data_IF_958741998087
#
_entry.id   IF_958741998087
#
_cell.length_a   1.000
_cell.length_b   1.000
_cell.length_c   1.000
_cell.angle_alpha   90.00
_cell.angle_beta   90.00
_cell.angle_gamma   90.00
#
_symmetry.space_group_name_H-M   'P 1'
#
loop_
_entity.id
_entity.type
_entity.pdbx_description
1 polymer ?
#
# COMPACT_ATOMS: atom_id res chain seq x y z
N UNK A 1 56.33 -38.84 -41.98
CA UNK A 1 55.84 -37.09 -42.46
C UNK A 1 55.12 -37.15 -41.60
N UNK A 2 56.20 -36.11 -40.86
CA UNK A 2 55.87 -34.92 -39.83
C UNK A 2 54.87 -33.67 -40.38
N UNK A 3 53.95 -33.61 -40.18
CA UNK A 3 53.08 -32.31 -40.37
C UNK A 3 53.26 -31.18 -39.88
N UNK A 4 53.91 -30.10 -40.10
CA UNK A 4 54.49 -29.36 -39.48
C UNK A 4 53.30 -28.21 -39.67
N UNK A 5 52.36 -28.17 -38.12
CA UNK A 5 51.45 -26.86 -38.60
C UNK A 5 51.91 -25.98 -38.34
N UNK A 6 51.78 -25.06 -39.41
CA UNK A 6 52.16 -23.48 -39.63
C UNK A 6 51.18 -22.44 -39.12
N UNK A 7 51.32 -22.21 -37.96
CA UNK A 7 50.33 -21.18 -37.04
C UNK A 7 51.19 -19.87 -37.21
N UNK A 8 50.03 -18.80 -38.24
CA UNK A 8 51.16 -17.41 -38.43
C UNK A 8 50.99 -16.92 -37.37
N UNK A 9 51.79 -16.00 -37.49
CA UNK A 9 52.52 -15.27 -35.89
C UNK A 9 51.03 -14.49 -35.65
N UNK A 10 50.11 -13.75 -36.63
CA UNK A 10 49.19 -12.79 -36.29
C UNK A 10 47.93 -14.07 -35.55
N UNK A 11 48.12 -14.71 -35.53
CA UNK A 11 47.27 -16.13 -34.97
C UNK A 11 47.26 -16.04 -33.47
N UNK A 12 48.66 -16.04 -33.58
CA UNK A 12 49.23 -16.28 -32.18
C UNK A 12 48.99 -15.44 -30.95
N UNK A 13 49.24 -13.73 -32.02
CA UNK A 13 48.99 -12.38 -31.29
C UNK A 13 47.10 -12.51 -30.74
N UNK A 14 46.11 -12.77 -31.83
CA UNK A 14 44.69 -13.18 -32.05
C UNK A 14 44.57 -13.89 -30.64
N UNK A 15 45.61 -14.73 -30.61
CA UNK A 15 45.02 -16.00 -28.98
C UNK A 15 45.23 -15.25 -27.92
N UNK A 16 46.69 -14.60 -27.97
CA UNK A 16 46.90 -14.03 -26.46
C UNK A 16 45.69 -12.86 -26.27
N UNK A 17 45.35 -11.75 -27.16
CA UNK A 17 44.55 -11.15 -27.14
C UNK A 17 43.39 -11.44 -26.75
N UNK A 18 42.25 -12.24 -27.09
CA UNK A 18 41.53 -13.34 -26.42
C UNK A 18 41.63 -13.76 -25.65
N UNK A 19 42.55 -14.27 -24.97
CA UNK A 19 43.04 -14.69 -23.72
C UNK A 19 43.10 -13.71 -22.49
N UNK A 20 43.58 -12.42 -22.80
CA UNK A 20 43.67 -11.34 -21.95
C UNK A 20 42.25 -11.00 -21.83
N UNK A 21 41.52 -10.89 -22.68
CA UNK A 21 39.88 -10.18 -22.51
C UNK A 21 38.84 -10.83 -21.50
N UNK A 22 39.44 -12.35 -21.76
CA UNK A 22 38.47 -13.49 -20.99
C UNK A 22 39.06 -12.82 -19.21
N UNK A 23 40.65 -12.83 -19.09
CA UNK A 23 40.47 -12.64 -17.59
C UNK A 23 40.52 -11.11 -17.08
N UNK A 24 39.74 -10.32 -17.96
CA UNK A 24 39.20 -8.92 -16.71
C UNK A 24 37.79 -9.18 -17.02
N UNK A 25 37.03 -10.26 -17.31
CA UNK A 25 35.70 -10.49 -17.24
C UNK A 25 35.44 -10.87 -15.38
N UNK A 26 35.47 -9.94 -14.85
CA UNK A 26 35.45 -9.85 -13.26
C UNK A 26 33.65 -10.32 -13.26
N UNK A 27 33.29 -11.70 -13.03
CA UNK A 27 31.85 -11.86 -13.02
C UNK A 27 31.72 -11.26 -10.99
N UNK A 28 31.39 -10.17 -11.13
CA UNK A 28 31.21 -9.61 -9.81
C UNK A 28 29.86 -10.72 -9.57
N UNK A 29 30.07 -11.53 -8.33
CA UNK A 29 29.37 -12.13 -7.84
C UNK A 29 28.33 -11.54 -5.93
N UNK A 30 28.71 -10.08 -6.60
CA UNK A 30 28.21 -9.30 -5.25
C UNK A 30 26.69 -8.66 -5.90
N UNK A 31 25.95 -9.51 -5.60
CA UNK A 31 24.35 -8.65 -5.42
C UNK A 31 23.44 -9.05 -4.76
N UNK A 32 23.49 -10.91 -5.27
CA UNK A 32 22.67 -11.96 -4.75
C UNK A 32 22.47 -11.96 -3.49
N UNK A 33 23.29 -12.00 -2.64
CA UNK A 33 23.29 -12.48 -0.71
C UNK A 33 22.85 -10.87 -0.60
N UNK A 34 23.09 -9.39 -0.77
CA UNK A 34 22.80 -8.18 -0.49
C UNK A 34 20.98 -8.08 -0.39
N UNK A 35 20.99 -8.52 -1.66
CA UNK A 35 19.48 -7.71 -1.92
C UNK A 35 18.23 -9.17 -1.32
N UNK A 36 18.59 -10.46 -1.16
CA UNK A 36 18.19 -11.35 -0.36
C UNK A 36 18.08 -11.21 0.84
N UNK A 37 19.32 -10.28 1.98
CA UNK A 37 18.46 -10.04 3.27
C UNK A 37 18.33 -8.85 3.24
N UNK A 38 18.13 -7.90 2.57
CA UNK A 38 17.47 -6.47 2.63
C UNK A 38 16.25 -7.05 2.75
N UNK A 39 15.78 -7.93 1.28
CA UNK A 39 14.11 -8.29 1.17
C UNK A 39 13.75 -8.82 2.45
N UNK A 40 14.48 -9.52 3.12
CA UNK A 40 13.88 -9.99 4.23
C UNK A 40 13.78 -9.44 5.23
N UNK A 41 14.57 -8.55 5.86
CA UNK A 41 14.36 -7.47 6.79
C UNK A 41 13.53 -6.42 6.54
N UNK A 42 12.70 -6.11 5.04
CA UNK A 42 11.92 -4.94 5.06
C UNK A 42 10.48 -6.50 5.23
N UNK A 43 10.63 -7.41 5.04
CA UNK A 43 9.68 -8.10 4.97
C UNK A 43 9.26 -8.51 6.25
N UNK A 44 10.77 -8.63 7.38
CA UNK A 44 10.58 -8.43 9.04
C UNK A 44 9.78 -7.70 9.43
N UNK A 45 10.08 -6.51 9.17
CA UNK A 45 10.06 -5.24 9.62
C UNK A 45 8.30 -5.01 9.09
N UNK A 46 7.77 -4.73 8.01
CA UNK A 46 6.54 -4.85 7.97
C UNK A 46 5.43 -6.27 8.62
N UNK A 47 5.71 -7.01 8.65
CA UNK A 47 5.04 -8.38 9.42
C UNK A 47 5.07 -8.00 10.81
N UNK A 48 6.03 -7.10 11.82
CA UNK A 48 6.38 -6.60 12.88
C UNK A 48 5.74 -5.39 13.51
N UNK A 49 5.19 -4.48 12.44
CA UNK A 49 4.43 -3.71 12.36
C UNK A 49 2.92 -3.86 12.35
N UNK A 50 2.24 -4.69 11.57
CA UNK A 50 1.30 -5.25 11.12
C UNK A 50 0.74 -6.21 12.37
N UNK A 51 1.51 -6.92 12.88
CA UNK A 51 1.27 -7.40 13.90
C UNK A 51 0.54 -6.51 15.18
N UNK A 52 1.14 -5.33 14.85
CA UNK A 52 0.65 -4.42 16.19
C UNK A 52 -1.15 -3.59 15.66
N UNK A 53 -1.70 -4.53 14.72
CA UNK A 53 -2.65 -3.44 14.33
C UNK A 53 -4.00 -4.05 14.48
N UNK A 54 -4.91 -3.93 14.65
CA UNK A 54 -6.08 -4.95 15.03
C UNK A 54 -6.64 -5.88 13.83
N UNK A 55 -5.84 -5.61 12.43
CA UNK A 55 -5.92 -6.36 11.17
C UNK A 55 -5.04 -6.30 10.67
N UNK A 56 -4.18 -8.08 11.33
CA UNK A 56 -2.84 -7.99 10.51
C UNK A 56 -2.82 -8.39 9.22
N UNK A 57 -3.24 -9.21 8.74
CA UNK A 57 -3.49 -10.25 7.89
C UNK A 57 -3.66 -9.15 6.19
N UNK A 58 -4.56 -8.58 6.63
CA UNK A 58 -4.95 -6.83 6.05
C UNK A 58 -4.37 -5.82 5.70
N UNK A 59 -3.63 -5.92 6.96
CA UNK A 59 -2.26 -4.95 6.66
C UNK A 59 -1.07 -5.65 5.80
N UNK A 60 -0.88 -6.47 6.02
CA UNK A 60 -0.03 -7.07 5.32
C UNK A 60 0.32 -7.43 4.12
N UNK A 61 -1.23 -7.71 3.76
CA UNK A 61 -1.08 -8.05 1.94
C UNK A 61 -1.44 -7.13 1.58
N UNK A 62 -2.01 -5.67 2.33
CA UNK A 62 -2.32 -4.32 1.76
C UNK A 62 -0.85 -3.80 1.16
N UNK A 63 -0.05 -4.21 2.01
CA UNK A 63 1.51 -3.61 2.08
C UNK A 63 2.95 -4.06 1.40
N UNK A 64 2.53 -5.24 1.39
CA UNK A 64 3.39 -6.56 0.97
C UNK A 64 4.61 -6.19 -0.40
N UNK A 65 3.94 -5.36 -1.20
CA UNK A 65 4.14 -5.27 -3.01
C UNK A 65 5.24 -3.87 -2.55
N UNK A 66 4.91 -3.43 -1.59
CA UNK A 66 5.42 -1.94 -1.55
C UNK A 66 6.76 -1.98 -0.43
N UNK A 67 7.23 -3.10 0.41
CA UNK A 67 8.30 -3.52 1.02
C UNK A 67 9.52 -2.85 0.51
N UNK A 68 10.16 -2.59 -0.60
CA UNK A 68 11.02 -2.09 -1.09
C UNK A 68 11.48 -0.69 -1.36
N UNK A 69 9.97 -0.29 -1.37
CA UNK A 69 9.62 1.66 -1.32
C UNK A 69 9.46 1.82 0.36
N UNK A 70 8.95 0.85 1.31
CA UNK A 70 9.08 1.35 2.75
C UNK A 70 10.45 1.09 3.22
N UNK A 71 11.31 0.10 3.08
CA UNK A 71 12.56 -0.53 3.67
C UNK A 71 11.94 -0.45 5.21
N UNK A 72 12.65 0.09 6.35
CA UNK A 72 12.58 -0.03 7.42
C UNK A 72 12.09 1.54 7.90
N UNK A 73 11.36 2.48 7.07
CA UNK A 73 11.04 3.82 7.12
C UNK A 73 9.97 3.90 7.74
N UNK A 74 9.26 4.48 9.24
CA UNK A 74 8.42 4.59 9.46
C UNK A 74 7.52 5.27 9.16
N UNK A 75 7.74 6.55 8.80
CA UNK A 75 7.41 7.51 7.92
C UNK A 75 6.55 7.19 6.72
N UNK A 76 7.54 6.36 5.89
CA UNK A 76 7.19 5.49 4.36
C UNK A 76 6.38 5.06 4.28
N UNK A 77 6.22 3.91 5.69
CA UNK A 77 4.98 2.93 5.66
C UNK A 77 4.16 4.05 5.84
N UNK A 78 3.87 4.94 7.14
CA UNK A 78 2.70 5.13 6.66
C UNK A 78 2.29 6.19 6.15
N UNK A 79 2.92 6.13 5.16
CA UNK A 79 2.35 7.19 3.84
C UNK A 79 2.02 6.09 2.66
N UNK A 80 2.59 5.03 3.00
CA UNK A 80 2.05 4.14 2.27
C UNK A 80 0.80 3.71 2.47
N UNK A 81 0.92 3.42 3.70
CA UNK A 81 -0.60 2.70 4.25
C UNK A 81 -1.86 4.25 4.23
N UNK A 82 -1.27 4.77 3.87
CA UNK A 82 -2.13 6.21 4.28
C UNK A 82 -2.96 6.46 2.34
N UNK A 83 -2.05 5.93 1.67
CA UNK A 83 -2.07 6.05 0.01
C UNK A 83 -2.84 4.77 -0.06
N UNK A 84 -2.45 3.68 0.17
CA UNK A 84 -3.18 2.81 -0.33
C UNK A 84 -5.13 2.94 0.07
N UNK A 85 -4.86 3.54 1.32
CA UNK A 85 -6.39 3.60 1.92
C UNK A 85 -7.08 4.25 1.40
N UNK A 86 -6.30 5.35 0.83
CA UNK A 86 -7.41 6.92 0.05
C UNK A 86 -7.63 6.19 -1.24
N UNK A 87 -6.83 5.19 -1.96
CA UNK A 87 -6.98 4.49 -3.31
C UNK A 87 -8.66 3.64 -3.09
N UNK A 88 -8.07 3.15 -1.79
CA UNK A 88 -9.42 1.64 -1.93
C UNK A 88 -10.87 3.05 -1.89
N UNK A 89 -10.40 3.92 -1.12
CA UNK A 89 -12.00 4.63 -0.42
C UNK A 89 -12.68 5.19 -1.78
N UNK A 90 -11.38 5.62 -2.28
CA UNK A 90 -11.61 6.81 -3.79
C UNK A 90 -12.33 5.22 -5.12
N UNK A 91 -11.76 4.53 -4.78
CA UNK A 91 -12.74 3.57 -5.93
C UNK A 91 -13.84 2.90 -5.14
N UNK A 92 -13.92 2.43 -4.04
CA UNK A 92 -15.25 2.15 -3.57
C UNK A 92 -15.99 3.18 -3.70
N UNK A 93 -15.79 4.32 -3.17
CA UNK A 93 -16.70 5.50 -3.75
C UNK A 93 -17.45 5.19 -4.78
N UNK A 94 -16.36 5.38 -6.09
CA UNK A 94 -17.22 5.26 -7.68
C UNK A 94 -17.72 3.95 -7.58
N UNK A 95 -17.26 2.72 -6.60
CA UNK A 95 -18.06 1.65 -7.25
C UNK A 95 -19.36 2.00 -6.87
N UNK A 96 -19.78 2.25 -5.49
CA UNK A 96 -21.39 2.45 -4.92
C UNK A 96 -22.14 3.23 -5.63
N UNK A 97 -21.18 4.61 -6.16
CA UNK A 97 -21.73 5.40 -7.40
C UNK A 97 -22.19 4.53 -8.32
N UNK A 98 -21.50 3.61 -8.62
CA UNK A 98 -21.93 2.86 -10.04
C UNK A 98 -23.05 1.96 -9.69
N UNK A 99 -23.01 1.10 -8.91
CA UNK A 99 -24.05 -0.04 -8.10
C UNK A 99 -25.32 0.93 -7.83
N UNK A 100 -25.15 2.08 -7.19
CA UNK A 100 -26.74 2.54 -7.22
C UNK A 100 -27.26 3.28 -8.20
N UNK A 101 -26.97 2.72 -9.49
CA UNK A 101 -27.79 3.59 -10.77
C UNK A 101 -28.05 1.95 -11.89
N UNK A 102 -27.20 0.89 -11.39
CA UNK A 102 -27.21 -0.30 -11.90
C UNK A 102 -28.78 -0.80 -11.12
N UNK A 103 -28.83 -0.72 -9.58
CA UNK A 103 -29.95 -1.47 -9.03
C UNK A 103 -31.23 -1.26 -9.17
N UNK A 104 -32.31 -2.11 -9.20
CA UNK A 104 -33.58 -1.79 -8.95
C UNK A 104 -33.80 -1.32 -7.57
N UNK A 105 -33.29 -0.31 -7.07
CA UNK A 105 -33.13 0.48 -5.62
C UNK A 105 -35.07 0.89 -5.32
N UNK A 106 -35.81 0.34 -4.34
CA UNK A 106 -36.24 1.38 -3.77
C UNK A 106 -35.64 2.57 -3.50
N UNK A 107 -36.88 3.72 -3.59
CA UNK A 107 -36.87 4.87 -2.87
C UNK A 107 -36.26 5.12 -2.13
N UNK A 108 -36.20 4.17 -0.74
CA UNK A 108 -35.53 4.31 0.35
C UNK A 108 -34.06 3.63 0.30
N UNK A 109 -33.95 2.60 -0.18
CA UNK A 109 -32.40 2.33 -0.75
C UNK A 109 -31.75 3.57 -1.12
N UNK A 110 -32.05 3.93 -2.38
CA UNK A 110 -31.75 5.10 -2.81
C UNK A 110 -30.97 5.89 -1.67
N UNK A 111 -32.07 6.53 -0.77
CA UNK A 111 -31.34 7.40 0.17
C UNK A 111 -30.40 6.96 0.64
N UNK A 112 -30.67 5.94 1.17
CA UNK A 112 -29.34 5.65 2.14
C UNK A 112 -28.03 5.29 1.79
N UNK A 113 -27.78 4.58 0.38
CA UNK A 113 -26.93 4.98 -0.39
C UNK A 113 -26.27 5.95 -1.20
N UNK A 114 -27.06 6.86 -0.91
CA UNK A 114 -26.90 8.85 -1.23
C UNK A 114 -26.19 8.91 -0.45
N UNK A 115 -26.45 9.16 1.58
CA UNK A 115 -26.06 9.03 2.75
C UNK A 115 -24.64 8.74 2.52
N UNK A 116 -24.81 7.18 2.26
CA UNK A 116 -23.50 6.65 2.04
C UNK A 116 -22.70 7.31 1.25
N UNK A 117 -23.03 7.93 0.30
CA UNK A 117 -21.86 7.81 -1.20
C UNK A 117 -21.77 9.43 -0.57
N UNK A 118 -22.12 10.30 0.60
CA UNK A 118 -21.66 11.63 1.08
C UNK A 118 -20.66 11.12 2.15
N UNK A 119 -20.94 10.37 3.12
CA UNK A 119 -20.06 9.79 4.34
C UNK A 119 -18.82 9.76 3.74
N UNK A 120 -18.96 9.15 2.24
CA UNK A 120 -17.78 8.03 2.01
C UNK A 120 -16.85 9.25 1.26
N UNK A 121 -16.92 10.53 0.66
CA UNK A 121 -17.21 11.98 0.33
C UNK A 121 -16.17 12.57 1.44
N UNK A 122 -16.29 12.54 2.63
CA UNK A 122 -15.98 13.30 3.75
C UNK A 122 -14.81 12.14 4.42
N UNK A 123 -14.91 10.77 4.26
CA UNK A 123 -13.85 10.37 4.53
C UNK A 123 -12.87 10.61 3.98
N UNK A 124 -13.02 10.45 2.28
CA UNK A 124 -11.62 10.34 1.28
C UNK A 124 -11.10 11.71 1.91
N UNK A 125 -11.86 12.79 2.15
CA UNK A 125 -11.92 14.15 2.45
C UNK A 125 -10.71 14.32 3.49
N UNK A 126 -11.39 13.67 4.82
CA UNK A 126 -10.17 13.95 6.01
C UNK A 126 -8.86 12.58 5.51
N UNK A 127 -9.21 11.59 4.63
CA UNK A 127 -7.88 10.81 4.69
C UNK A 127 -6.57 11.53 3.16
N UNK A 128 -7.26 12.69 2.68
CA UNK A 128 -6.65 13.42 1.90
C UNK A 128 -5.58 14.59 3.07
N UNK A 129 -6.42 14.89 3.70
CA UNK A 129 -5.88 16.02 4.78
C UNK A 129 -4.72 14.91 5.78
N UNK A 130 -5.23 13.79 5.97
CA UNK A 130 -4.14 13.33 6.65
C UNK A 130 -2.86 12.91 5.90
N UNK A 131 -3.12 12.55 4.66
CA UNK A 131 -1.74 12.51 3.97
C UNK A 131 -1.32 13.57 3.23
N UNK A 132 -1.44 14.96 3.04
CA UNK A 132 -1.48 15.96 2.89
C UNK A 132 -0.10 16.58 4.35
N UNK A 133 -0.60 16.57 5.71
CA UNK A 133 -0.15 17.18 6.48
C UNK A 133 1.17 15.98 6.60
N UNK A 134 1.17 14.41 6.41
CA UNK A 134 1.70 13.24 6.80
C UNK A 134 3.35 13.82 6.08
N UNK A 135 3.02 14.16 4.53
CA UNK A 135 3.75 14.51 3.73
C UNK A 135 4.62 15.89 3.96
N UNK A 136 4.02 16.46 5.04
CA UNK A 136 4.43 17.94 5.35
C UNK A 136 5.10 17.77 6.88
N UNK A 137 5.31 16.83 7.62
CA UNK A 137 5.76 16.67 8.74
C UNK A 137 7.17 16.51 8.65
N UNK A 138 7.51 18.08 10.06
CA UNK A 138 8.67 18.15 10.09
C UNK A 138 9.07 19.13 11.29
N UNK A 139 9.88 19.89 11.74
CA UNK A 139 10.46 20.44 12.86
C UNK A 139 9.45 20.54 14.22
N UNK A 140 9.78 21.35 14.52
CA UNK A 140 9.08 21.53 16.31
C UNK A 140 7.69 21.03 16.83
N UNK A 141 6.60 20.86 15.45
CA UNK A 141 5.44 20.77 15.33
C UNK A 141 5.17 19.30 15.11
N UNK A 142 6.01 18.53 14.98
CA UNK A 142 5.41 17.01 15.00
C UNK A 142 4.55 16.48 15.50
N UNK A 143 4.18 16.55 17.03
CA UNK A 143 3.70 15.94 17.63
C UNK A 143 2.04 16.61 17.43
N UNK A 144 1.79 17.86 17.13
CA UNK A 144 0.79 18.49 16.97
C UNK A 144 -0.29 18.18 15.64
N UNK A 145 0.95 17.95 14.01
CA UNK A 145 0.68 17.44 12.85
C UNK A 145 0.11 16.25 13.52
N UNK A 146 0.78 15.80 13.50
CA UNK A 146 0.49 14.09 13.99
C UNK A 146 -0.59 13.78 15.06
N UNK A 147 -1.10 14.65 15.72
CA UNK A 147 -2.15 14.78 16.55
C UNK A 147 -3.40 14.41 15.41
N UNK A 148 -3.40 15.76 14.89
CA UNK A 148 -4.31 16.65 13.66
C UNK A 148 -4.60 14.95 12.60
N UNK A 149 -3.35 14.36 12.28
CA UNK A 149 -3.61 12.94 11.40
C UNK A 149 -4.66 12.43 11.81
N UNK A 150 -4.57 11.86 12.96
CA UNK A 150 -5.11 11.38 13.82
C UNK A 150 -5.98 10.86 14.17
N UNK A 151 -6.38 12.37 14.57
CA UNK A 151 -8.24 13.10 14.48
C UNK A 151 -8.83 12.72 13.08
N UNK A 152 -8.10 13.32 12.18
CA UNK A 152 -8.89 13.23 10.47
C UNK A 152 -9.15 12.32 10.36
N UNK A 153 -8.38 10.82 10.74
CA UNK A 153 -8.46 9.22 10.25
C UNK A 153 -9.18 8.70 11.19
N UNK A 154 -9.40 9.12 12.40
CA UNK A 154 -10.61 8.46 13.03
C UNK A 154 -11.90 9.32 12.65
N UNK A 155 -11.69 10.55 12.41
CA UNK A 155 -13.57 10.87 11.82
C UNK A 155 -13.59 9.82 10.19
N UNK A 156 -12.90 10.49 9.45
CA UNK A 156 -12.76 8.81 8.31
C UNK A 156 -13.62 7.50 8.43
N UNK A 157 -13.04 7.18 9.63
CA UNK A 157 -13.41 5.75 10.46
C UNK A 157 -14.81 5.87 10.62
N UNK A 158 -15.46 7.10 11.18
CA UNK A 158 -16.64 7.32 11.54
C UNK A 158 -17.60 7.15 10.67
N UNK A 159 -17.25 8.33 9.57
CA UNK A 159 -17.96 8.88 8.18
C UNK A 159 -18.17 7.20 7.72
N UNK A 160 -17.10 6.34 7.40
CA UNK A 160 -17.03 4.71 7.13
C UNK A 160 -18.24 4.06 7.49
N UNK A 161 -18.04 4.01 9.16
CA UNK A 161 -19.05 3.34 9.83
C UNK A 161 -20.83 4.10 9.63
N UNK A 162 -20.23 5.05 9.54
CA UNK A 162 -22.02 5.91 9.70
C UNK A 162 -22.95 5.18 8.31
N UNK A 163 -21.90 4.72 7.10
CA UNK A 163 -22.67 4.77 5.44
C UNK A 163 -23.15 3.42 6.13
N UNK A 164 -21.98 2.19 6.65
CA UNK A 164 -22.52 0.78 7.21
C UNK A 164 -23.61 0.91 7.82
N UNK A 165 -23.72 1.44 9.14
CA UNK A 165 -24.95 1.77 10.06
C UNK A 165 -26.08 1.57 9.50
N UNK A 166 -26.41 2.87 8.07
CA UNK A 166 -27.35 2.99 7.66
C UNK A 166 -27.84 1.87 6.74
N UNK A 167 -27.03 1.18 6.32
CA UNK A 167 -27.33 0.10 5.55
C UNK A 167 -27.92 -1.38 6.46
N UNK A 168 -27.67 -1.47 7.36
CA UNK A 168 -27.47 -2.39 8.79
C UNK A 168 -28.58 -2.05 9.28
N UNK A 169 -29.71 -0.89 9.68
CA UNK A 169 -30.35 -0.37 9.98
C UNK A 169 -31.85 -1.01 9.61
N UNK A 170 -31.85 -1.26 7.98
CA UNK A 170 -33.36 -1.65 7.38
C UNK A 170 -32.92 -3.07 7.27
N UNK A 171 -32.30 -3.82 7.49
CA UNK A 171 -32.07 -5.57 7.73
C UNK A 171 -32.12 -5.65 5.29
N UNK A 172 -31.76 -5.14 5.17
CA UNK A 172 -31.76 -5.10 3.53
C UNK A 172 -31.45 -6.34 2.72
N UNK A 173 -31.82 -7.25 2.50
CA UNK A 173 -31.51 -8.37 2.26
C UNK A 173 -30.77 -8.45 0.54
N UNK A 174 -30.91 -7.01 -0.17
CA UNK A 174 -30.46 -6.79 -1.24
C UNK A 174 -28.66 -7.31 -1.15
N UNK A 175 -28.46 -7.95 -2.73
CA UNK A 175 -27.19 -8.55 -2.97
C UNK A 175 -26.42 -7.19 -3.11
N UNK A 176 -26.58 -6.37 -3.79
CA UNK A 176 -26.06 -4.81 -3.79
C UNK A 176 -25.53 -3.93 -2.51
N UNK A 177 -26.40 -4.20 -1.58
CA UNK A 177 -26.02 -3.34 -0.22
C UNK A 177 -25.37 -4.01 0.40
N UNK A 178 -25.33 -5.44 0.19
CA UNK A 178 -24.59 -6.51 0.93
C UNK A 178 -22.97 -6.10 0.34
N UNK A 179 -23.02 -6.36 -1.06
CA UNK A 179 -21.31 -5.74 -1.78
C UNK A 179 -20.87 -4.24 -1.49
N UNK A 180 -21.78 -3.23 -1.31
CA UNK A 180 -21.46 -1.82 -1.06
C UNK A 180 -21.22 -1.86 0.23
N UNK A 181 -21.73 -2.76 1.35
CA UNK A 181 -21.58 -2.69 2.98
C UNK A 181 -19.93 -3.36 2.68
N UNK A 182 -19.84 -5.14 1.72
CA UNK A 182 -18.69 -5.60 2.33
C UNK A 182 -17.71 -4.65 1.93
N UNK A 183 -17.68 -3.90 1.13
CA UNK A 183 -16.64 -2.87 0.36
C UNK A 183 -16.00 -1.72 1.24
N UNK A 184 -16.81 -1.27 1.86
CA UNK A 184 -16.93 -0.51 2.92
C UNK A 184 -16.46 -0.79 4.21
N UNK A 185 -16.35 -1.41 4.83
CA UNK A 185 -15.94 -2.26 6.06
C UNK A 185 -14.37 -2.98 5.82
N UNK A 186 -14.04 -3.37 4.12
CA UNK A 186 -12.69 -3.38 4.12
C UNK A 186 -12.18 -2.05 4.00
N UNK A 187 -12.26 -0.87 3.92
CA UNK A 187 -11.89 0.15 4.15
C UNK A 187 -11.97 0.60 5.52
N UNK A 188 -12.63 0.29 6.17
CA UNK A 188 -12.31 0.89 7.70
C UNK A 188 -11.42 0.02 8.31
N UNK A 189 -11.29 -1.50 7.78
CA UNK A 189 -9.82 -2.53 8.15
C UNK A 189 -8.45 -1.33 7.95
N UNK A 190 -8.78 -0.66 6.38
CA UNK A 190 -7.34 -0.27 6.07
C UNK A 190 -6.97 0.85 7.02
N UNK A 191 -8.26 1.61 7.01
CA UNK A 191 -7.89 3.00 7.46
C UNK A 191 -7.59 2.94 9.30
N UNK A 192 -8.42 1.66 9.74
CA UNK A 192 -7.94 1.16 10.99
C UNK A 192 -6.71 0.96 11.59
N UNK A 193 -6.13 0.19 10.40
CA UNK A 193 -4.83 -0.04 10.29
C UNK A 193 -3.77 0.70 10.34
N UNK A 194 -4.26 1.50 9.18
CA UNK A 194 -3.15 3.29 8.75
C UNK A 194 -2.97 3.66 10.17
N UNK A 195 -4.13 3.98 10.69
CA UNK A 195 -4.30 4.72 12.27
C UNK A 195 -3.29 4.15 13.06
N UNK A 196 -3.30 3.06 13.14
CA UNK A 196 -2.74 2.16 14.35
C UNK A 196 -0.92 2.55 13.47
N UNK A 197 -0.49 2.43 12.96
CA UNK A 197 0.77 2.11 12.07
C UNK A 197 1.18 3.84 12.88
N UNK A 198 -0.17 5.00 12.58
CA UNK A 198 0.16 6.73 12.76
C UNK A 198 0.74 6.51 14.53
N UNK A 199 0.10 5.82 15.29
CA UNK A 199 -0.17 5.96 16.21
C UNK A 199 1.08 5.38 17.03
N UNK A 200 2.01 4.52 16.25
CA UNK A 200 3.19 3.66 16.77
C UNK A 200 4.31 5.03 15.83
N UNK A 201 4.30 5.97 15.26
CA UNK A 201 5.05 6.68 14.33
C UNK A 201 5.96 7.38 15.40
N UNK A 202 5.33 8.44 16.55
CA UNK A 202 6.38 8.85 17.47
C UNK A 202 6.58 7.75 18.69
N UNK A 203 6.26 7.28 18.49
CA UNK A 203 6.49 6.10 20.30
C UNK A 203 6.92 4.93 20.03
#
# INVERSE_FOLDING_TARGET
MEAKIFIPRNALALLLTFLICMSNMEISLADTNTTKNSTETYTNYLKKACNSTLYPQICFESLSSYTSTIKTNGLKMCTKALTVTLKAASNTSRLVRSLSKEGNLSKAEAGIIKDCIDEMGDSIDMLKKSLKALGSVNGSEIEFQISNIKTWMSAAMTDETTCTDGIDERKISDEVMRKIRKTIVNISMLTSNALALINKLLG
#
